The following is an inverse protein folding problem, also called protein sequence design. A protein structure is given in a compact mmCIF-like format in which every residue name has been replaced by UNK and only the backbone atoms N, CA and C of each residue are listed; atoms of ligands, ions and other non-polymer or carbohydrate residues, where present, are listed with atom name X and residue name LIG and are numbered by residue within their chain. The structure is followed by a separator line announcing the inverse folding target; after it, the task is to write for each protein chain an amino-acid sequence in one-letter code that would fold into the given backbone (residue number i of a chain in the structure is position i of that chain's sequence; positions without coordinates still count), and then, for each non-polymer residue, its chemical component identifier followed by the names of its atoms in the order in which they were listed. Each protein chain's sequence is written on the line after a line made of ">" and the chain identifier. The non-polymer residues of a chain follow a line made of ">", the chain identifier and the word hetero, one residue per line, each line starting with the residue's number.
data_IF_010116810566
#
_entry.id   IF_010116810566
#
_cell.length_a   1.000
_cell.length_b   1.000
_cell.length_c   1.000
_cell.angle_alpha   90.00
_cell.angle_beta   90.00
_cell.angle_gamma   90.00
#
_symmetry.space_group_name_H-M   'P 1'
#
loop_
_entity.id
_entity.type
_entity.pdbx_description
1 polymer ?
#
# COMPACT_ATOMS: atom_id res chain seq x y z
N UNK A 1 32.25 -22.89 43.34
CA UNK A 1 32.18 -21.67 42.99
C UNK A 1 32.92 -21.28 41.98
N UNK A 2 32.67 -21.09 40.92
CA UNK A 2 33.61 -20.74 39.64
C UNK A 2 33.16 -19.26 39.70
N UNK A 3 34.35 -18.14 39.59
CA UNK A 3 33.90 -16.68 39.99
C UNK A 3 34.10 -16.71 38.75
N UNK A 4 33.49 -16.10 37.28
CA UNK A 4 33.87 -15.52 35.91
C UNK A 4 33.81 -14.30 36.46
N UNK A 5 35.37 -13.62 36.39
CA UNK A 5 35.70 -12.34 35.90
C UNK A 5 36.01 -11.51 34.90
N UNK A 6 35.10 -12.49 33.25
CA UNK A 6 35.30 -11.85 32.17
C UNK A 6 34.07 -10.81 32.02
N UNK A 7 33.15 -10.20 32.94
CA UNK A 7 31.70 -9.88 31.94
C UNK A 7 32.12 -8.12 31.98
N UNK A 8 33.21 -7.69 33.14
CA UNK A 8 33.52 -6.33 33.03
C UNK A 8 33.73 -5.55 31.69
N UNK A 9 34.80 -6.24 31.25
CA UNK A 9 35.61 -5.33 29.88
C UNK A 9 34.88 -5.31 28.31
N UNK A 10 33.93 -6.62 28.26
CA UNK A 10 32.88 -6.06 27.24
C UNK A 10 31.93 -5.66 27.00
N UNK A 11 31.46 -4.83 28.19
CA UNK A 11 30.73 -4.04 28.75
C UNK A 11 31.21 -2.94 28.16
N UNK A 12 32.63 -2.67 28.49
CA UNK A 12 32.94 -0.92 28.18
C UNK A 12 33.47 -0.24 27.17
N UNK A 13 33.71 -1.94 26.50
CA UNK A 13 34.02 -1.23 24.65
C UNK A 13 32.85 -1.04 24.13
N UNK A 14 31.58 -1.67 24.60
CA UNK A 14 30.40 -1.59 23.96
C UNK A 14 29.65 0.13 24.52
N UNK A 15 29.76 0.65 25.74
CA UNK A 15 29.24 1.79 25.76
C UNK A 15 30.27 3.21 25.70
N UNK A 16 31.54 2.98 25.13
CA UNK A 16 32.43 3.68 24.17
C UNK A 16 31.57 3.79 22.47
N UNK A 17 31.14 2.90 21.99
CA UNK A 17 30.97 3.16 20.81
C UNK A 17 29.14 3.54 20.19
N UNK A 18 28.73 4.04 21.59
CA UNK A 18 27.21 4.06 21.71
C UNK A 18 27.45 5.95 21.73
N UNK A 19 28.52 6.74 22.15
CA UNK A 19 28.54 7.65 22.75
C UNK A 19 29.30 8.46 21.30
N UNK A 20 29.99 7.96 20.18
CA UNK A 20 30.58 8.54 19.31
C UNK A 20 29.71 8.61 18.10
N UNK A 21 28.47 8.14 18.18
CA UNK A 21 27.50 8.10 17.17
C UNK A 21 26.54 9.17 17.59
N UNK A 22 25.97 9.67 18.65
CA UNK A 22 25.56 10.83 18.76
C UNK A 22 25.79 12.29 18.73
N UNK A 23 27.17 12.68 18.48
CA UNK A 23 27.99 13.58 18.17
C UNK A 23 28.02 14.13 16.49
N UNK A 24 27.65 13.10 15.90
CA UNK A 24 27.40 13.78 14.48
C UNK A 24 26.30 14.34 13.66
N UNK A 25 25.45 14.24 14.38
CA UNK A 25 24.00 15.21 13.52
C UNK A 25 23.33 16.34 14.28
N UNK A 26 24.31 17.38 14.32
CA UNK A 26 24.09 18.50 14.82
C UNK A 26 24.85 19.29 13.83
N UNK A 27 24.70 19.47 12.83
CA UNK A 27 25.17 20.40 11.53
C UNK A 27 25.01 20.12 9.99
N UNK A 28 23.44 20.51 9.65
CA UNK A 28 23.27 20.29 8.48
C UNK A 28 21.44 21.42 8.34
N UNK A 29 21.67 22.28 9.31
CA UNK A 29 20.42 23.71 8.88
C UNK A 29 21.10 24.60 8.39
N UNK A 30 21.55 24.91 7.52
CA UNK A 30 21.86 25.88 6.20
C UNK A 30 20.57 26.80 5.50
N UNK A 31 19.99 27.75 5.87
CA UNK A 31 18.55 28.45 5.03
C UNK A 31 18.94 28.46 3.66
N UNK A 32 17.68 27.91 3.51
CA UNK A 32 16.97 28.43 1.80
C UNK A 32 15.60 29.32 1.65
N UNK A 33 15.64 30.12 1.96
CA UNK A 33 14.16 31.15 2.28
C UNK A 33 13.96 30.89 0.38
N UNK A 34 13.02 30.75 -0.08
CA UNK A 34 12.19 30.72 -0.89
C UNK A 34 11.91 32.34 -1.48
N UNK A 35 12.25 32.83 -2.54
CA UNK A 35 11.67 34.03 -3.12
C UNK A 35 9.93 34.38 -3.08
N UNK A 36 9.28 35.07 -2.30
CA UNK A 36 7.95 35.35 -2.91
C UNK A 36 7.92 36.23 -3.89
N UNK A 37 7.13 35.35 -4.94
CA UNK A 37 7.10 36.65 -6.48
C UNK A 37 6.05 36.94 -5.96
N UNK A 38 6.16 38.41 -6.09
CA UNK A 38 4.68 39.54 -5.75
C UNK A 38 3.86 39.42 -7.43
N UNK A 39 2.71 38.97 -7.43
CA UNK A 39 1.49 38.75 -7.87
C UNK A 39 1.21 40.29 -8.00
N UNK A 40 1.69 41.25 -8.99
CA UNK A 40 0.79 42.57 -8.86
C UNK A 40 -0.46 42.53 -9.45
N UNK A 41 -1.41 42.03 -9.12
CA UNK A 41 -2.63 42.32 -9.50
C UNK A 41 -3.96 43.77 -8.93
N UNK A 42 -3.50 44.39 -10.40
CA UNK A 42 -4.72 46.07 -9.95
C UNK A 42 -5.80 45.50 -10.94
N UNK A 43 -6.53 46.16 -10.43
CA UNK A 43 -8.07 46.24 -11.38
C UNK A 43 -8.94 45.26 -10.74
N UNK A 44 -10.06 45.33 -10.26
CA UNK A 44 -10.96 46.15 -10.61
C UNK A 44 -12.60 46.13 -9.71
N UNK A 45 -12.86 47.75 -9.27
CA UNK A 45 -13.64 47.51 -7.90
C UNK A 45 -15.28 47.48 -8.16
N UNK A 46 -16.02 47.21 -8.25
CA UNK A 46 -17.75 47.16 -8.02
C UNK A 46 -18.38 46.85 -6.55
N UNK A 47 -18.68 47.24 -5.74
CA UNK A 47 -20.20 47.43 -5.36
C UNK A 47 -20.89 45.92 -5.41
N UNK A 48 -21.61 45.30 -4.23
CA UNK A 48 -22.46 46.17 -3.19
C UNK A 48 -23.31 44.62 -2.79
N UNK A 49 -23.71 44.94 -1.27
CA UNK A 49 -24.98 45.08 -1.07
C UNK A 49 -24.93 43.89 1.02
N UNK A 50 -25.42 44.49 1.40
CA UNK A 50 -25.90 44.42 3.00
C UNK A 50 -26.84 42.93 2.71
N UNK A 51 -26.62 42.19 3.74
CA UNK A 51 -27.65 42.00 4.66
C UNK A 51 -27.00 40.67 5.95
N UNK A 52 -27.10 41.63 6.97
CA UNK A 52 -27.77 41.19 8.50
C UNK A 52 -28.31 39.58 8.76
N UNK A 53 -27.43 38.96 9.78
CA UNK A 53 -28.19 38.16 10.66
C UNK A 53 -28.53 36.91 10.81
N UNK A 54 -28.46 36.28 11.55
CA UNK A 54 -28.44 35.49 13.13
C UNK A 54 -28.34 35.04 13.66
N UNK A 55 -27.49 34.11 15.59
CA UNK A 55 -26.89 33.67 16.28
C UNK A 55 -28.47 32.80 16.44
N UNK A 56 -28.25 31.35 16.69
CA UNK A 56 -28.53 30.89 17.92
C UNK A 56 -27.70 29.77 18.52
N UNK A 57 -27.50 30.02 19.70
CA UNK A 57 -27.07 28.59 20.64
C UNK A 57 -27.84 27.52 21.05
N UNK A 58 -27.60 26.57 21.24
CA UNK A 58 -28.75 25.55 22.25
C UNK A 58 -27.19 24.30 22.96
N UNK A 59 -26.67 24.44 24.14
CA UNK A 59 -26.29 23.91 25.32
C UNK A 59 -26.53 22.75 25.73
N UNK A 60 -26.08 22.19 27.01
CA UNK A 60 -25.68 20.91 27.37
C UNK A 60 -27.37 19.94 27.68
N UNK A 61 -26.75 18.56 27.80
CA UNK A 61 -27.46 17.72 28.85
C UNK A 61 -26.96 16.40 29.10
N UNK A 62 -26.25 15.97 30.27
CA UNK A 62 -25.74 14.80 30.63
C UNK A 62 -26.79 14.73 31.81
N UNK A 63 -27.21 12.87 32.02
CA UNK A 63 -28.14 12.65 33.12
C UNK A 63 -28.04 10.76 32.64
N UNK A 64 -26.96 10.51 33.45
CA UNK A 64 -26.76 9.93 34.78
C UNK A 64 -27.71 8.49 35.35
N UNK A 65 -27.74 7.23 34.99
CA UNK A 65 -27.97 6.26 36.54
C UNK A 65 -28.86 5.96 36.48
N UNK A 66 -29.33 4.27 36.90
CA UNK A 66 -29.89 3.82 37.40
C UNK A 66 -29.74 2.46 37.38
N UNK A 67 -28.97 1.67 38.32
CA UNK A 67 -28.80 0.51 38.87
C UNK A 67 -30.35 -0.52 39.24
N UNK A 68 -30.45 -1.80 38.96
CA UNK A 68 -30.79 -2.42 39.92
C UNK A 68 -30.49 -3.59 40.15
N UNK A 69 -30.21 -4.28 40.95
CA UNK A 69 -29.59 -5.92 41.27
C UNK A 69 -30.31 -6.53 41.42
N UNK A 70 -31.03 -8.13 41.14
CA UNK A 70 -31.25 -9.23 42.04
C UNK A 70 -30.84 -10.11 41.66
N UNK A 71 -30.14 -11.23 42.25
CA UNK A 71 -30.22 -12.48 43.19
C UNK A 71 -30.94 -13.24 42.86
N UNK A 72 -30.03 -13.88 42.95
CA UNK A 72 -30.89 -16.18 42.83
C UNK A 72 -29.92 -17.05 42.37
N UNK A 73 -29.37 -17.08 43.53
CA UNK A 73 -28.79 -18.75 43.93
C UNK A 73 -29.78 -19.49 43.81
N UNK A 74 -29.61 -20.90 42.93
CA UNK A 74 -29.09 -21.68 43.31
C UNK A 74 -29.23 -23.04 42.64
N UNK A 75 -28.69 -24.14 42.62
CA UNK A 75 -28.01 -25.75 42.15
C UNK A 75 -28.67 -26.11 40.83
N UNK A 76 -27.55 -26.83 40.46
CA UNK A 76 -27.11 -27.89 39.49
C UNK A 76 -28.24 -29.10 39.26
N UNK A 77 -28.72 -29.25 38.64
CA UNK A 77 -28.56 -30.71 37.97
C UNK A 77 -28.31 -31.29 36.71
N UNK A 78 -27.97 -32.72 36.69
CA UNK A 78 -27.31 -32.93 35.59
C UNK A 78 -28.41 -33.54 34.94
N UNK A 79 -29.04 -33.60 33.67
CA UNK A 79 -29.67 -34.90 33.06
C UNK A 79 -29.69 -34.15 31.39
N UNK A 80 -28.95 -35.34 30.86
CA UNK A 80 -28.93 -36.22 29.45
C UNK A 80 -30.19 -35.66 28.87
N UNK A 81 -30.11 -34.79 27.40
CA UNK A 81 -31.00 -35.48 26.24
C UNK A 81 -30.44 -34.83 25.15
N UNK A 82 -31.02 -36.16 24.41
CA UNK A 82 -31.19 -36.40 23.10
C UNK A 82 -31.30 -35.24 22.00
N UNK A 83 -30.10 -35.68 21.11
CA UNK A 83 -29.93 -34.81 19.89
C UNK A 83 -31.16 -35.25 18.68
N UNK A 84 -31.83 -33.89 18.71
CA UNK A 84 -32.82 -34.40 17.39
C UNK A 84 -32.97 -32.79 16.56
N UNK A 85 -33.16 -33.29 15.65
CA UNK A 85 -33.93 -31.76 14.63
C UNK A 85 -32.81 -30.91 13.92
N UNK A 86 -32.00 -30.83 13.18
CA UNK A 86 -31.60 -29.89 12.06
C UNK A 86 -32.51 -29.12 11.41
N UNK A 87 -32.04 -27.38 12.18
CA UNK A 87 -32.69 -26.69 12.14
C UNK A 87 -31.48 -25.99 10.37
N UNK A 88 -32.55 -26.01 9.19
CA UNK A 88 -31.61 -25.13 8.08
C UNK A 88 -30.96 -23.99 8.43
N UNK A 89 -29.72 -24.06 8.43
CA UNK A 89 -28.65 -22.66 8.17
C UNK A 89 -29.20 -21.75 7.62
N UNK A 90 -30.29 -20.74 7.78
CA UNK A 90 -30.26 -19.67 6.54
C UNK A 90 -29.46 -20.00 5.64
N UNK A 91 -29.83 -20.04 4.60
CA UNK A 91 -28.61 -19.81 3.32
C UNK A 91 -28.53 -18.37 3.38
N UNK A 92 -27.27 -17.86 3.71
CA UNK A 92 -26.61 -16.72 3.72
C UNK A 92 -26.43 -16.17 2.06
N UNK A 93 -27.83 -15.87 1.97
CA UNK A 93 -27.99 -14.17 1.31
C UNK A 93 -26.84 -13.84 0.17
N UNK A 94 -26.93 -14.40 -1.14
CA UNK A 94 -25.61 -14.11 -1.64
C UNK A 94 -25.37 -12.70 -1.47
N UNK A 95 -23.73 -12.60 -1.12
CA UNK A 95 -23.20 -11.26 -1.34
C UNK A 95 -23.34 -10.36 -2.73
N UNK A 96 -23.95 -9.70 -2.65
CA UNK A 96 -24.45 -8.49 -4.02
C UNK A 96 -23.02 -8.30 -4.31
N UNK A 97 -23.42 -8.87 -5.96
CA UNK A 97 -22.04 -8.25 -6.77
C UNK A 97 -21.23 -7.22 -6.69
N UNK A 98 -20.29 -7.28 -6.68
CA UNK A 98 -19.03 -6.10 -6.38
C UNK A 98 -19.61 -5.13 -7.37
N UNK A 99 -19.35 -3.49 -6.73
CA UNK A 99 -19.70 -2.26 -8.03
C UNK A 99 -18.17 -2.40 -8.38
N UNK A 100 -17.60 -2.78 -9.20
CA UNK A 100 -16.37 -2.53 -9.61
C UNK A 100 -16.01 -1.20 -10.45
N UNK A 101 -16.99 -0.67 -10.42
CA UNK A 101 -16.84 0.72 -11.25
C UNK A 101 -16.14 1.33 -10.16
N UNK A 102 -16.58 1.29 -8.72
CA UNK A 102 -16.62 2.11 -7.46
C UNK A 102 -16.17 1.26 -6.33
N UNK A 103 -14.69 0.57 -6.55
CA UNK A 103 -14.51 -0.23 -5.76
C UNK A 103 -13.81 0.02 -4.12
N UNK A 104 -14.19 -0.27 -3.10
CA UNK A 104 -14.02 0.61 -1.69
C UNK A 104 -12.98 -0.62 -0.38
N UNK A 105 -12.90 -1.74 -0.75
CA UNK A 105 -12.07 -2.15 0.10
C UNK A 105 -11.53 -3.60 -1.03
N UNK A 106 -10.89 -3.89 0.00
CA UNK A 106 -10.17 -4.98 -0.49
C UNK A 106 -11.14 -6.57 -1.08
N UNK A 107 -12.09 -7.19 -0.83
CA UNK A 107 -12.99 -8.38 -0.77
C UNK A 107 -12.91 -7.87 -1.77
N UNK A 108 -14.07 -6.47 -2.52
CA UNK A 108 -14.68 -6.30 -3.61
C UNK A 108 -13.50 -6.53 -4.20
N UNK A 109 -12.17 -6.03 -4.55
CA UNK A 109 -11.10 -5.28 -5.66
C UNK A 109 -10.80 -7.39 -5.97
N UNK A 110 -10.93 -7.41 -5.22
CA UNK A 110 -10.36 -9.22 -5.04
C UNK A 110 -11.40 -10.03 -6.07
N UNK A 111 -12.61 -9.80 -5.54
CA UNK A 111 -13.65 -10.35 -6.04
C UNK A 111 -14.19 -9.55 -7.96
N UNK A 112 -14.04 -8.60 -8.17
CA UNK A 112 -13.76 -7.78 -9.32
C UNK A 112 -12.59 -8.56 -10.36
N UNK A 113 -11.30 -8.51 -9.94
CA UNK A 113 -10.06 -8.85 -10.52
C UNK A 113 -10.37 -10.10 -10.73
N UNK A 114 -10.54 -11.41 -9.99
CA UNK A 114 -10.61 -12.93 -10.01
C UNK A 114 -12.03 -13.16 -11.14
N UNK A 115 -12.83 -12.06 -11.34
CA UNK A 115 -14.32 -12.37 -12.02
C UNK A 115 -13.86 -11.45 -12.78
N UNK A 116 -12.92 -10.98 -13.42
CA UNK A 116 -13.04 -10.01 -14.70
C UNK A 116 -13.12 -11.00 -15.72
N UNK A 117 -13.69 -10.17 -16.59
CA UNK A 117 -13.53 -10.39 -18.16
C UNK A 117 -11.87 -9.32 -18.94
N UNK A 118 -11.58 -10.01 -19.78
CA UNK A 118 -10.69 -9.34 -20.82
C UNK A 118 -10.67 -8.19 -21.15
N UNK A 119 -10.20 -7.46 -20.28
CA UNK A 119 -10.30 -5.50 -20.58
C UNK A 119 -10.98 -5.01 -19.79
N UNK A 120 -11.84 -5.92 -18.54
CA UNK A 120 -12.34 -5.14 -17.70
C UNK A 120 -11.67 -3.64 -16.89
N UNK A 121 -12.24 -2.88 -16.85
CA UNK A 121 -11.72 -1.91 -15.90
C UNK A 121 -12.34 -1.64 -14.44
N UNK A 122 -11.56 -1.73 -13.68
CA UNK A 122 -12.14 -1.75 -12.35
C UNK A 122 -11.61 -0.06 -11.61
N UNK A 123 -12.29 0.38 -11.25
CA UNK A 123 -12.39 1.61 -10.28
C UNK A 123 -12.19 1.71 -8.81
N UNK A 124 -10.79 1.98 -8.42
CA UNK A 124 -11.01 2.13 -7.22
C UNK A 124 -11.48 3.60 -6.52
N UNK A 125 -12.75 3.52 -5.91
CA UNK A 125 -13.62 4.40 -5.14
C UNK A 125 -12.84 5.18 -3.81
N UNK A 126 -12.37 4.56 -3.05
CA UNK A 126 -11.73 4.72 -1.62
C UNK A 126 -10.56 4.04 -1.69
N UNK A 127 -9.71 4.63 -0.84
CA UNK A 127 -8.37 3.80 0.05
C UNK A 127 -8.64 2.63 0.04
N UNK A 128 -7.68 1.94 -0.66
CA UNK A 128 -7.75 0.26 -0.48
C UNK A 128 -6.60 -0.14 0.55
N UNK A 129 -7.28 -0.64 1.93
CA UNK A 129 -5.95 -1.14 3.05
C UNK A 129 -5.72 -3.04 2.54
N UNK A 130 -5.01 -2.51 2.05
CA UNK A 130 -4.53 -4.75 1.79
C UNK A 130 -4.18 -5.25 3.00
N UNK A 131 -4.88 -6.15 3.11
CA UNK A 131 -4.82 -6.81 4.79
C UNK A 131 -3.42 -7.71 4.85
N UNK A 132 -2.50 -7.92 6.15
CA UNK A 132 -1.55 -8.88 6.11
C UNK A 132 -1.66 -10.34 5.71
N UNK A 133 -3.02 -10.76 6.40
CA UNK A 133 -3.31 -11.97 6.16
C UNK A 133 -4.23 -12.21 5.11
N UNK A 134 -4.52 -11.46 4.26
CA UNK A 134 -5.17 -12.24 2.63
C UNK A 134 -4.06 -12.87 2.04
N UNK A 135 -4.41 -13.27 1.20
CA UNK A 135 -3.28 -13.74 0.14
C UNK A 135 -3.35 -12.82 -1.19
N UNK A 136 -1.98 -12.54 -2.01
CA UNK A 136 -2.34 -12.12 -3.23
C UNK A 136 -3.58 -12.14 -3.86
N UNK A 137 -3.98 -11.05 -4.86
CA UNK A 137 -5.26 -11.36 -5.81
C UNK A 137 -4.65 -12.05 -7.12
N UNK A 138 -5.08 -13.10 -7.08
CA UNK A 138 -4.03 -14.05 -8.82
C UNK A 138 -5.15 -13.35 -9.73
N UNK A 139 -4.13 -12.83 -10.76
CA UNK A 139 -4.55 -11.87 -11.98
C UNK A 139 -4.37 -13.14 -13.26
N UNK A 140 -5.06 -13.81 -13.66
CA UNK A 140 -5.52 -14.68 -14.93
C UNK A 140 -5.72 -14.01 -15.82
N UNK A 141 -6.02 -12.62 -16.62
CA UNK A 141 -6.76 -12.18 -17.74
C UNK A 141 -5.98 -10.53 -17.86
N UNK A 142 -6.64 -10.10 -18.59
CA UNK A 142 -6.38 -8.77 -18.97
C UNK A 142 -6.97 -8.06 -17.90
N UNK A 143 -7.03 -7.44 -17.06
CA UNK A 143 -7.97 -5.83 -16.12
C UNK A 143 -7.16 -5.04 -16.19
N UNK A 144 -7.69 -3.45 -16.05
CA UNK A 144 -7.37 -2.37 -15.85
C UNK A 144 -7.89 -2.07 -14.83
N UNK A 145 -7.10 -1.57 -13.66
CA UNK A 145 -6.59 -0.83 -12.49
C UNK A 145 -6.81 0.58 -12.80
N UNK A 146 -8.11 1.59 -12.27
CA UNK A 146 -7.63 3.21 -12.18
C UNK A 146 -8.18 3.54 -10.51
N UNK A 147 -8.40 4.98 -10.20
CA UNK A 147 -8.72 5.25 -9.52
C UNK A 147 -9.78 6.49 -9.86
N UNK A 148 -10.13 7.14 -9.27
CA UNK A 148 -11.07 8.24 -8.81
C UNK A 148 -9.91 9.43 -8.27
N UNK A 149 -10.55 10.12 -9.62
CA UNK A 149 -9.61 11.63 -9.05
C UNK A 149 -9.54 11.78 -7.13
N UNK A 150 -8.77 12.22 -7.04
CA UNK A 150 -8.67 12.44 -4.99
C UNK A 150 -8.86 11.35 -3.99
N UNK A 151 -8.63 9.82 -4.79
CA UNK A 151 -8.42 9.09 -3.89
C UNK A 151 -7.13 8.79 -3.67
N UNK A 152 -6.10 8.93 -3.07
CA UNK A 152 -5.14 9.04 -2.80
C UNK A 152 -4.51 8.66 -1.14
N UNK A 153 -3.73 7.66 -1.01
CA UNK A 153 -3.35 6.60 -2.06
C UNK A 153 -4.76 5.68 -2.32
N UNK A 154 -4.57 5.03 -3.58
CA UNK A 154 -5.58 4.38 -4.22
C UNK A 154 -5.44 3.18 -3.31
N UNK A 155 -4.26 2.57 -3.22
CA UNK A 155 -3.96 1.18 -2.52
C UNK A 155 -2.80 1.72 -1.29
N UNK A 156 -2.82 0.55 0.02
CA UNK A 156 -2.21 1.04 0.95
C UNK A 156 -1.99 0.01 1.39
N UNK A 157 -0.95 -0.45 2.30
CA UNK A 157 -0.64 -1.92 3.29
C UNK A 157 -1.89 -1.29 4.60
N UNK A 158 -2.34 -2.14 5.10
CA UNK A 158 -2.85 -2.06 6.79
C UNK A 158 -1.66 -1.45 7.39
N UNK A 159 -2.17 -1.10 8.52
CA UNK A 159 -1.20 -0.47 8.89
C UNK A 159 -0.67 -1.41 9.64
N UNK A 160 -1.31 -2.19 10.69
CA UNK A 160 -0.96 -3.75 11.01
C UNK A 160 0.05 -4.21 10.52
N UNK A 161 0.36 -4.53 9.20
CA UNK A 161 1.20 -5.03 8.08
C UNK A 161 2.03 -4.44 7.91
N UNK A 162 3.65 -4.72 8.50
CA UNK A 162 4.77 -4.22 8.21
C UNK A 162 5.25 -5.16 6.96
N UNK A 163 4.90 -6.33 6.85
CA UNK A 163 5.22 -7.39 6.41
C UNK A 163 4.25 -8.05 5.71
N UNK A 164 4.34 -8.48 4.22
CA UNK A 164 3.39 -10.21 3.58
C UNK A 164 3.92 -10.07 2.25
N UNK A 165 3.01 -10.37 1.38
CA UNK A 165 3.39 -11.10 -0.08
C UNK A 165 2.78 -9.66 -1.05
N UNK A 166 3.44 -9.92 -2.27
CA UNK A 166 2.88 -8.73 -3.51
C UNK A 166 0.97 -8.95 -3.20
N UNK A 167 0.55 -7.93 -3.33
CA UNK A 167 -0.84 -7.27 -3.60
C UNK A 167 -1.39 -8.55 -4.91
N UNK A 168 -0.52 -8.50 -5.95
CA UNK A 168 -0.78 -8.85 -7.35
C UNK A 168 0.02 -10.14 -7.48
N UNK A 169 -0.20 -11.21 -7.88
CA UNK A 169 0.23 -12.61 -8.50
C UNK A 169 -0.51 -12.24 -10.11
N UNK A 170 0.65 -12.26 -10.89
CA UNK A 170 0.07 -12.06 -12.56
C UNK A 170 0.98 -13.44 -12.60
N UNK A 171 0.08 -14.36 -13.10
CA UNK A 171 0.60 -15.83 -13.96
C UNK A 171 0.47 -15.75 -15.51
N UNK A 172 0.26 -16.43 -15.62
CA UNK A 172 0.71 -16.82 -17.32
C UNK A 172 -0.88 -16.47 -18.08
N UNK A 173 -1.03 -15.73 -19.25
CA UNK A 173 -1.93 -14.99 -19.54
C UNK A 173 -2.94 -14.34 -18.81
N UNK A 174 -1.95 -13.44 -17.67
CA UNK A 174 -2.63 -12.36 -16.75
C UNK A 174 -1.88 -11.27 -17.07
N UNK A 175 -2.60 -10.03 -17.48
CA UNK A 175 -2.33 -8.83 -17.50
C UNK A 175 -2.80 -7.43 -16.74
N UNK A 176 -1.89 -7.40 -16.33
CA UNK A 176 -2.44 -6.26 -15.03
C UNK A 176 -2.33 -4.78 -15.19
N UNK A 177 -3.15 -3.70 -15.76
CA UNK A 177 -2.67 -2.49 -16.34
C UNK A 177 -3.05 -1.58 -15.10
N UNK A 178 -1.96 -0.61 -14.73
CA UNK A 178 -2.09 0.10 -13.60
C UNK A 178 -2.28 1.59 -14.51
N UNK A 179 -3.20 2.25 -14.34
CA UNK A 179 -3.90 4.00 -15.51
C UNK A 179 -4.62 3.36 -16.79
N UNK A 180 -5.37 3.67 -17.71
CA UNK A 180 -6.18 3.62 -18.99
C UNK A 180 -4.90 3.56 -19.92
N UNK A 181 -4.34 4.77 -19.93
CA UNK A 181 -3.56 5.48 -20.23
C UNK A 181 -2.25 6.30 -19.95
N UNK A 182 -1.51 6.92 -20.54
CA UNK A 182 -0.75 7.90 -19.80
C UNK A 182 -1.27 9.31 -19.38
N UNK A 183 -2.34 9.92 -19.46
CA UNK A 183 -3.24 10.83 -19.04
C UNK A 183 -3.64 10.15 -17.32
N UNK A 184 -3.47 8.84 -17.09
CA UNK A 184 -4.50 8.58 -15.68
C UNK A 184 -3.43 8.45 -14.40
N UNK A 185 -3.11 9.84 -13.80
CA UNK A 185 -2.09 10.02 -13.07
C UNK A 185 -2.86 9.25 -11.82
N UNK A 186 -4.44 9.04 -11.75
CA UNK A 186 -5.13 9.31 -10.06
C UNK A 186 -4.39 7.80 -9.31
N UNK A 187 -4.34 6.68 -10.27
CA UNK A 187 -3.90 5.58 -9.21
C UNK A 187 -2.31 6.00 -8.42
N UNK A 188 -2.46 5.61 -6.94
CA UNK A 188 -1.10 5.91 -5.86
C UNK A 188 -1.08 4.25 -5.50
N UNK A 189 0.17 3.96 -5.22
CA UNK A 189 0.57 3.04 -4.07
C UNK A 189 1.39 4.09 -3.33
N UNK A 190 1.45 4.21 -2.04
CA UNK A 190 2.28 5.38 -1.46
C UNK A 190 2.63 4.62 -0.04
N UNK A 191 3.69 4.76 0.64
CA UNK A 191 4.10 4.37 2.22
C UNK A 191 3.78 2.83 2.22
N UNK A 192 3.97 1.90 1.50
CA UNK A 192 3.57 0.31 1.58
C UNK A 192 5.00 -0.57 1.69
N UNK A 193 4.77 -1.30 2.10
CA UNK A 193 6.20 -1.78 2.48
C UNK A 193 6.28 -3.72 1.99
N UNK A 194 5.22 -4.21 0.54
CA UNK A 194 5.12 -4.96 -0.18
C UNK A 194 4.99 -4.47 -1.37
N UNK A 195 5.54 -5.66 -2.06
CA UNK A 195 5.53 -5.57 -3.63
C UNK A 195 4.20 -4.96 -3.86
N UNK A 196 4.09 -4.13 -4.52
CA UNK A 196 2.96 -4.41 -5.47
C UNK A 196 2.47 -5.29 -6.53
N UNK A 197 4.00 -5.66 -7.20
CA UNK A 197 3.37 -7.45 -8.05
C UNK A 197 4.30 -8.25 -8.34
N UNK A 198 3.85 -9.36 -8.27
CA UNK A 198 4.64 -10.70 -7.99
C UNK A 198 4.51 -11.14 -9.53
N UNK A 199 5.33 -11.26 -10.55
CA UNK A 199 5.24 -11.61 -11.86
C UNK A 199 5.92 -12.92 -12.26
N UNK A 200 4.81 -14.16 -12.69
CA UNK A 200 5.35 -15.49 -12.67
C UNK A 200 5.53 -15.35 -14.40
N UNK A 201 6.02 -16.44 -15.04
CA UNK A 201 6.67 -16.85 -16.49
C UNK A 201 5.42 -16.51 -17.32
N UNK A 202 4.88 -15.48 -18.17
CA UNK A 202 3.96 -15.18 -19.00
C UNK A 202 3.18 -14.15 -18.24
N UNK A 203 3.10 -13.33 -17.26
CA UNK A 203 2.51 -12.65 -16.69
C UNK A 203 2.69 -11.21 -17.25
N UNK A 204 2.34 -10.05 -17.18
CA UNK A 204 2.54 -9.19 -17.53
C UNK A 204 2.09 -7.75 -16.62
N UNK A 205 2.84 -7.12 -16.22
CA UNK A 205 2.54 -5.73 -15.59
C UNK A 205 2.55 -4.74 -16.86
N UNK A 206 1.50 -3.83 -16.79
CA UNK A 206 1.55 -2.63 -17.29
C UNK A 206 1.27 -1.55 -16.55
N UNK A 207 2.19 -0.53 -16.61
CA UNK A 207 2.48 0.94 -15.54
C UNK A 207 1.90 2.11 -17.16
N UNK A 208 0.28 2.28 -17.14
CA UNK A 208 0.84 3.93 -18.23
C UNK A 208 0.62 4.90 -16.85
N UNK A 209 0.55 5.16 -16.26
CA UNK A 209 0.50 6.62 -15.37
C UNK A 209 0.19 5.68 -14.08
N UNK A 210 0.70 6.41 -13.17
CA UNK A 210 0.56 6.83 -11.50
C UNK A 210 1.68 7.55 -10.54
N UNK A 211 1.37 6.98 -9.30
CA UNK A 211 2.85 7.26 -8.59
C UNK A 211 2.72 6.19 -7.65
N UNK A 212 3.91 5.79 -7.88
CA UNK A 212 4.58 4.90 -6.46
C UNK A 212 5.58 5.46 -5.34
N UNK A 213 5.42 5.50 -4.32
CA UNK A 213 6.41 6.87 -3.80
C UNK A 213 6.24 6.10 -2.13
N UNK A 214 7.71 6.27 -1.74
CA UNK A 214 8.11 6.09 -0.18
C UNK A 214 7.85 3.87 0.12
N UNK A 215 7.41 3.29 -1.02
CA UNK A 215 7.57 1.84 -0.37
C UNK A 215 8.82 1.63 -0.15
N UNK A 216 8.86 0.70 0.78
CA UNK A 216 9.64 0.11 1.37
C UNK A 216 9.56 -1.09 1.95
N UNK A 217 10.49 -2.24 0.88
CA UNK A 217 10.33 -4.15 1.31
C UNK A 217 12.00 -3.97 1.84
N UNK A 218 12.54 -3.28 2.16
CA UNK A 218 13.67 -3.97 3.05
C UNK A 218 13.60 -4.78 4.30
N UNK A 219 12.38 -4.57 5.36
CA UNK A 219 12.32 -5.03 6.72
C UNK A 219 11.35 -6.48 6.05
N UNK A 220 11.06 -6.98 4.46
CA UNK A 220 10.07 -7.72 4.25
C UNK A 220 10.80 -9.20 4.30
N UNK A 221 10.90 -9.98 5.12
CA UNK A 221 11.46 -10.86 5.38
C UNK A 221 11.45 -11.86 4.00
N UNK A 222 12.13 -12.33 3.15
CA UNK A 222 12.43 -12.93 2.15
C UNK A 222 11.35 -12.16 0.78
N UNK A 223 11.32 -11.21 1.00
CA UNK A 223 10.77 -10.07 -0.17
C UNK A 223 11.45 -8.71 -0.14
N UNK A 224 12.42 -8.80 -0.43
CA UNK A 224 13.17 -7.37 -0.33
C UNK A 224 13.69 -7.08 -1.70
N UNK A 225 13.45 -7.42 -2.59
CA UNK A 225 13.67 -6.97 -4.16
C UNK A 225 12.28 -6.35 -4.71
N UNK A 226 12.63 -4.86 -5.14
CA UNK A 226 11.58 -4.31 -5.69
C UNK A 226 10.40 -3.82 -5.14
N UNK A 227 10.12 -3.18 -5.55
CA UNK A 227 8.91 -2.25 -4.58
C UNK A 227 7.66 -2.22 -5.61
N UNK A 228 7.39 -1.93 -6.83
CA UNK A 228 6.90 -1.89 -8.00
C UNK A 228 6.76 -3.44 -8.06
N UNK A 229 7.58 -4.28 -8.71
CA UNK A 229 7.63 -5.47 -9.25
C UNK A 229 8.82 -6.53 -8.80
N UNK A 230 8.49 -7.87 -8.34
CA UNK A 230 9.45 -8.77 -8.91
C UNK A 230 9.24 -9.54 -10.02
N UNK A 231 9.92 -9.51 -10.92
CA UNK A 231 9.61 -10.21 -11.98
C UNK A 231 10.28 -11.56 -12.06
N UNK A 232 9.66 -12.75 -12.10
CA UNK A 232 10.47 -13.96 -12.20
C UNK A 232 9.36 -15.37 -13.57
N UNK A 233 10.01 -14.53 -14.61
CA UNK A 233 9.94 -14.90 -16.09
C UNK A 233 8.47 -13.90 -16.72
N UNK A 234 8.09 -13.22 -16.18
CA UNK A 234 7.40 -12.29 -16.75
C UNK A 234 7.95 -10.97 -17.56
N UNK A 235 6.61 -10.21 -17.93
CA UNK A 235 7.23 -8.83 -18.39
C UNK A 235 6.61 -7.70 -17.85
N UNK A 236 7.49 -6.64 -16.89
CA UNK A 236 7.28 -5.37 -16.71
C UNK A 236 7.28 -4.17 -17.84
N UNK A 237 6.24 -3.30 -17.93
CA UNK A 237 6.16 -2.46 -19.04
C UNK A 237 5.52 -1.08 -18.49
N UNK A 238 6.89 -0.17 -18.37
CA UNK A 238 6.47 1.46 -17.77
C UNK A 238 6.01 1.76 -18.93
N UNK A 239 5.01 2.66 -19.06
CA UNK A 239 4.71 3.72 -19.98
C UNK A 239 4.77 5.01 -19.65
N UNK A 240 4.76 5.55 -18.74
CA UNK A 240 4.78 6.74 -17.83
C UNK A 240 4.29 6.28 -16.31
N UNK A 241 4.84 7.54 -15.46
CA UNK A 241 4.37 7.77 -14.06
C UNK A 241 5.80 8.17 -12.92
N UNK A 242 5.60 8.16 -11.73
CA UNK A 242 6.70 8.81 -10.60
C UNK A 242 6.38 7.53 -9.78
N UNK A 243 8.20 7.02 -9.71
CA UNK A 243 8.81 6.14 -9.04
C UNK A 243 9.27 7.06 -8.27
N UNK A 244 9.12 7.20 -6.39
CA UNK A 244 10.37 7.86 -5.51
C UNK A 244 10.07 7.61 -4.69
N UNK A 245 11.56 7.84 -3.76
CA UNK A 245 11.46 7.34 -2.49
C UNK A 245 11.04 6.14 -2.25
N UNK A 246 11.36 4.87 -3.19
CA UNK A 246 11.84 3.41 -2.90
C UNK A 246 12.48 2.91 -2.30
N UNK A 247 12.55 2.04 -1.56
CA UNK A 247 13.49 1.16 -0.94
C UNK A 247 13.50 -0.10 -1.13
N UNK A 248 14.66 -1.24 -1.59
CA UNK A 248 14.62 -2.07 -1.26
C UNK A 248 16.17 -2.50 -1.33
N UNK A 249 16.75 -4.19 -1.22
CA UNK A 249 17.53 -4.41 -0.77
C UNK A 249 18.44 -4.48 -2.44
N UNK A 250 17.60 -4.86 -3.14
CA UNK A 250 17.89 -4.76 -4.87
C UNK A 250 17.01 -4.34 -5.97
N UNK A 251 17.56 -3.54 -6.50
CA UNK A 251 16.14 -3.06 -7.82
C UNK A 251 15.33 -2.38 -7.27
N UNK A 252 15.82 -0.80 -6.46
CA UNK A 252 14.70 -0.10 -5.96
C UNK A 252 13.39 -0.10 -6.30
N UNK A 253 13.12 -0.41 -7.46
CA UNK A 253 11.80 -0.07 -7.91
C UNK A 253 11.56 -1.75 -8.51
N UNK A 254 12.10 -2.34 -10.09
CA UNK A 254 11.86 -3.27 -10.17
C UNK A 254 13.13 -4.07 -10.00
N UNK A 255 13.29 -5.31 -9.46
CA UNK A 255 14.05 -6.69 -9.77
C UNK A 255 13.24 -7.12 -10.71
N UNK A 256 14.80 -8.05 -11.47
CA UNK A 256 13.77 -8.76 -12.65
C UNK A 256 14.97 -10.33 -12.05
N UNK A 257 14.52 -10.91 -11.73
CA UNK A 257 15.13 -12.59 -11.68
C UNK A 257 15.28 -13.39 -12.71
N UNK A 258 14.01 -13.54 -13.67
CA UNK A 258 13.75 -13.57 -14.81
C UNK A 258 12.94 -12.60 -15.86
N UNK A 259 12.70 -12.59 -17.15
CA UNK A 259 12.31 -12.00 -17.86
C UNK A 259 12.59 -10.85 -18.50
N UNK A 260 11.42 -10.10 -18.91
CA UNK A 260 11.80 -8.60 -19.53
C UNK A 260 11.34 -7.28 -18.72
N UNK A 261 12.19 -6.22 -18.72
CA UNK A 261 11.25 -5.06 -18.64
C UNK A 261 11.45 -4.21 -19.60
N UNK A 262 10.68 -3.20 -20.04
CA UNK A 262 10.72 -1.87 -20.96
C UNK A 262 10.21 -0.53 -20.48
N UNK A 263 11.01 0.01 -20.13
CA UNK A 263 10.61 1.59 -19.68
C UNK A 263 10.34 2.63 -21.13
N UNK A 264 9.55 3.33 -21.12
CA UNK A 264 9.04 3.93 -22.08
C UNK A 264 8.99 5.66 -21.83
N UNK A 265 9.43 5.80 -20.43
CA UNK A 265 9.02 6.75 -20.04
C UNK A 265 8.56 7.17 -18.45
N UNK A 266 8.96 7.76 -17.77
CA UNK A 266 8.10 8.34 -16.48
C UNK A 266 9.43 8.93 -15.59
N UNK A 267 9.14 9.11 -14.01
CA UNK A 267 10.23 9.80 -13.58
C UNK A 267 10.95 8.59 -12.20
N UNK A 268 11.88 8.38 -12.39
CA UNK A 268 12.72 7.89 -10.81
C UNK A 268 13.88 8.45 -10.25
N UNK A 269 13.11 8.72 -8.85
CA UNK A 269 13.78 9.89 -8.05
C UNK A 269 13.65 9.45 -6.73
N UNK A 270 15.22 9.26 -6.31
CA UNK A 270 15.25 9.19 -4.84
C UNK A 270 15.09 7.81 -4.74
N UNK A 271 14.95 7.10 -5.33
CA UNK A 271 14.96 5.42 -4.79
C UNK A 271 16.53 4.73 -4.88
N UNK A 272 16.62 4.12 -3.50
CA UNK A 272 17.43 3.69 -2.87
C UNK A 272 17.34 2.09 -2.70
N UNK A 273 18.71 1.29 -2.55
CA UNK A 273 19.42 -0.02 -2.07
C UNK A 273 19.98 -0.09 -1.41
N UNK A 274 20.02 -0.92 -1.03
CA UNK A 274 21.05 -1.23 0.79
C UNK A 274 22.17 -1.99 -0.09
N UNK A 275 21.86 -3.35 -1.52
CA UNK A 275 23.33 -3.55 -1.74
C UNK A 275 23.39 -3.24 -3.56
N UNK A 276 21.99 -3.18 -4.53
CA UNK A 276 22.55 -2.78 -5.76
C UNK A 276 21.27 -2.48 -6.70
N UNK A 277 21.54 -1.46 -7.16
CA UNK A 277 20.89 -0.74 -8.40
C UNK A 277 19.56 -0.29 -7.83
N UNK A 278 19.90 1.36 -7.34
CA UNK A 278 18.85 2.32 -7.24
C UNK A 278 17.14 2.20 -7.86
N UNK A 279 17.37 1.19 -9.09
CA UNK A 279 16.13 1.77 -9.87
C UNK A 279 15.65 0.65 -9.98
N UNK A 280 16.25 -0.21 -11.51
CA UNK A 280 16.49 -1.65 -12.18
C UNK A 280 17.33 -2.68 -11.69
N UNK A 281 17.04 -3.48 -10.86
CA UNK A 281 18.20 -5.07 -11.28
C UNK A 281 17.67 -6.06 -12.11
N UNK A 282 18.67 -6.44 -13.14
CA UNK A 282 18.55 -7.33 -13.60
C UNK A 282 19.21 -8.43 -13.33
N UNK A 283 18.99 -9.44 -12.73
CA UNK A 283 19.94 -10.69 -11.92
C UNK A 283 19.88 -12.12 -13.49
N UNK A 284 19.52 -12.37 -14.07
CA UNK A 284 19.25 -13.07 -15.29
C UNK A 284 20.41 -12.55 -16.55
N UNK A 285 20.86 -13.42 -16.85
CA UNK A 285 21.94 -12.84 -18.09
C UNK A 285 20.84 -13.21 -19.28
N UNK A 286 19.83 -13.67 -19.20
CA UNK A 286 18.54 -14.33 -20.53
C UNK A 286 17.49 -13.21 -20.23
N UNK A 287 17.30 -12.75 -19.66
CA UNK A 287 16.66 -11.27 -19.80
C UNK A 287 16.35 -10.09 -20.47
N UNK A 288 16.03 -9.34 -20.77
CA UNK A 288 16.42 -7.70 -21.08
C UNK A 288 15.67 -6.81 -20.25
N UNK A 289 16.52 -5.82 -20.92
CA UNK A 289 15.71 -4.30 -20.19
C UNK A 289 15.91 -3.27 -20.98
N UNK A 290 15.09 -3.09 -21.51
CA UNK A 290 15.06 -1.63 -22.85
C UNK A 290 14.60 -0.48 -22.26
N UNK A 291 15.24 0.20 -22.34
CA UNK A 291 15.03 2.04 -22.35
C UNK A 291 14.67 2.60 -23.54
N UNK A 292 13.75 3.92 -23.71
CA UNK A 292 13.52 4.59 -25.12
C UNK A 292 13.84 6.04 -24.81
#
# INVERSE_FOLDING_TARGET
>A
MFNDKRIGERVKTMVWAICAIVLATAMLFVCSTPAMAENTAQGITETGDDSSAAQTQSVQGAQLQSDQTQSGNTEQLDQSNKSDASKPADAATPAADPDCANVADWAALKSCVENATDGDVIVIGKTISVPSNDGPIAVSKKVILTARNNVDPAMTNDAAASVGDAFFVIDNGGDLVIGKDAADAAFSYNNGTRWFAYLNKGGVLTVNNGTFSGIDTQNNTGRTQGTLAYNNGGSVIINNGTFSYNAAERGGVIYIAQGNATVNDGTFEHNGTTQSAGVIMQADAAGTVTIH
#
